data_IF_781612544508
#
_entry.id   IF_781612544508
#
_cell.length_a   1.000
_cell.length_b   1.000
_cell.length_c   1.000
_cell.angle_alpha   90.00
_cell.angle_beta   90.00
_cell.angle_gamma   90.00
#
_symmetry.space_group_name_H-M   'P 1'
#
loop_
_entity.id
_entity.type
_entity.pdbx_description
1 polymer ?
#
# COMPACT_ATOMS: atom_id res chain seq x y z
N UNK A 1 44.47 36.75 45.95
CA UNK A 1 42.91 36.07 46.04
C UNK A 1 42.43 37.13 45.04
N UNK A 2 42.32 36.00 43.52
CA UNK A 2 41.48 36.76 42.82
C UNK A 2 40.45 36.11 42.48
N UNK A 3 39.33 36.73 42.58
CA UNK A 3 37.57 36.16 42.54
C UNK A 3 37.76 35.70 41.16
N UNK A 4 36.98 34.63 40.93
CA UNK A 4 36.83 34.12 39.72
C UNK A 4 35.18 34.97 38.87
N UNK A 5 35.89 35.47 38.05
CA UNK A 5 35.30 36.10 37.38
C UNK A 5 33.80 35.31 36.78
N UNK A 6 32.51 36.16 37.14
CA UNK A 6 31.02 35.92 36.45
C UNK A 6 30.85 35.36 35.31
N UNK A 7 31.71 36.01 34.09
CA UNK A 7 31.95 35.78 32.35
C UNK A 7 32.56 34.96 32.02
N UNK A 8 33.99 34.46 33.05
CA UNK A 8 35.03 33.10 32.54
C UNK A 8 33.77 31.84 32.52
N UNK A 9 32.94 31.64 33.39
CA UNK A 9 31.74 30.53 33.14
C UNK A 9 30.56 30.88 31.63
N UNK A 10 31.12 31.59 31.13
CA UNK A 10 29.90 32.15 29.37
C UNK A 10 30.82 31.47 29.08
N UNK A 11 32.08 31.69 28.86
CA UNK A 11 32.90 31.18 27.65
C UNK A 11 33.07 29.71 27.33
N UNK A 12 32.94 28.96 28.84
CA UNK A 12 32.84 27.15 28.68
C UNK A 12 31.59 26.77 28.60
N UNK A 13 30.43 27.47 28.90
CA UNK A 13 28.79 26.84 28.49
C UNK A 13 28.52 27.63 27.50
N UNK A 14 28.97 28.24 26.44
CA UNK A 14 28.86 28.90 25.14
C UNK A 14 28.68 27.87 23.87
N UNK A 15 29.23 26.43 23.93
CA UNK A 15 28.94 25.65 23.32
C UNK A 15 28.17 24.61 23.46
N UNK A 16 27.56 24.71 24.98
CA UNK A 16 26.27 23.38 25.39
C UNK A 16 25.39 24.13 25.89
N UNK A 17 24.99 25.63 25.81
CA UNK A 17 23.53 26.47 25.56
C UNK A 17 23.40 26.64 24.00
N UNK A 18 23.96 26.45 23.24
CA UNK A 18 24.11 26.12 21.95
C UNK A 18 23.70 24.89 21.42
N UNK A 19 22.89 23.92 22.45
CA UNK A 19 22.89 22.78 22.26
C UNK A 19 21.73 22.46 21.29
N UNK A 20 21.95 22.42 19.89
CA UNK A 20 21.39 22.56 18.36
C UNK A 20 19.23 22.30 19.10
N UNK A 21 19.53 20.85 19.50
CA UNK A 21 17.87 20.67 20.35
C UNK A 21 17.37 21.70 20.50
N UNK A 22 17.37 22.60 22.08
CA UNK A 22 17.27 24.24 22.18
C UNK A 22 16.74 24.62 21.12
N UNK A 23 18.13 25.32 20.30
CA UNK A 23 17.35 26.16 19.26
C UNK A 23 16.14 25.73 18.37
N UNK A 24 16.17 24.43 17.94
CA UNK A 24 15.10 23.86 17.25
C UNK A 24 13.88 23.71 18.08
N UNK A 25 14.22 23.59 19.29
CA UNK A 25 12.70 24.19 20.44
C UNK A 25 12.16 25.09 20.22
N UNK A 26 13.10 26.34 20.39
CA UNK A 26 12.83 27.86 20.20
C UNK A 26 12.34 28.22 19.33
N UNK A 27 12.73 27.89 18.06
CA UNK A 27 12.58 27.79 17.19
C UNK A 27 10.82 27.03 16.55
N UNK A 28 10.91 26.44 16.58
CA UNK A 28 9.76 25.48 16.57
C UNK A 28 8.24 26.08 17.17
N UNK A 29 8.64 26.47 19.28
CA UNK A 29 7.84 27.37 19.55
C UNK A 29 7.33 28.68 18.99
N UNK A 30 8.41 28.83 18.26
CA UNK A 30 8.37 30.66 17.88
C UNK A 30 7.76 30.58 16.06
N UNK A 31 8.24 29.41 15.70
CA UNK A 31 7.45 29.30 14.22
C UNK A 31 6.36 27.77 13.88
N UNK A 32 5.72 27.27 14.85
CA UNK A 32 5.19 26.71 14.90
C UNK A 32 4.11 26.84 13.89
N UNK A 33 3.33 27.70 13.93
CA UNK A 33 2.57 28.32 13.31
C UNK A 33 2.41 28.17 11.80
N UNK A 34 3.36 29.10 11.38
CA UNK A 34 3.87 29.37 9.90
C UNK A 34 4.33 27.77 9.14
N UNK A 35 5.05 26.95 9.66
CA UNK A 35 5.79 25.58 9.81
C UNK A 35 4.49 24.68 9.58
N UNK A 36 3.24 24.63 10.52
CA UNK A 36 1.88 24.18 10.00
C UNK A 36 1.19 24.50 9.11
N UNK A 37 1.41 25.79 8.99
CA UNK A 37 0.46 25.79 7.43
C UNK A 37 1.35 25.68 5.78
N UNK A 38 2.65 25.72 6.23
CA UNK A 38 3.17 25.16 5.54
C UNK A 38 3.11 23.53 4.81
N UNK A 39 2.71 22.98 5.91
CA UNK A 39 2.93 21.38 6.07
C UNK A 39 1.24 20.94 5.55
N UNK A 40 0.49 21.92 6.02
CA UNK A 40 -1.19 21.76 5.44
C UNK A 40 -0.81 22.08 4.02
N UNK A 41 -0.46 23.25 3.29
CA UNK A 41 -0.06 23.10 2.09
C UNK A 41 0.44 22.24 1.17
N UNK A 42 1.17 21.75 1.37
CA UNK A 42 2.02 20.83 1.09
C UNK A 42 1.14 19.57 0.82
N UNK A 43 0.52 19.07 2.20
CA UNK A 43 -0.44 18.07 2.61
C UNK A 43 -1.75 18.15 1.54
N UNK A 44 -1.96 19.46 1.21
CA UNK A 44 -3.36 19.69 0.08
C UNK A 44 -2.47 19.56 -0.85
N UNK A 45 -1.42 20.18 -1.22
CA UNK A 45 -0.76 19.87 -2.80
C UNK A 45 -0.53 18.42 -2.73
N UNK A 46 -1.40 17.67 -2.79
CA UNK A 46 -1.56 16.29 -3.60
C UNK A 46 -0.49 16.22 -4.73
N UNK A 47 0.66 15.70 -4.65
CA UNK A 47 1.88 15.67 -5.46
C UNK A 47 1.66 15.51 -6.69
N UNK A 48 1.30 16.55 -7.30
CA UNK A 48 1.47 17.43 -8.55
C UNK A 48 2.79 17.71 -8.85
N UNK A 49 3.89 17.05 -9.18
CA UNK A 49 4.48 16.95 -10.47
C UNK A 49 5.03 18.58 -9.97
N UNK A 50 6.23 18.33 -8.95
CA UNK A 50 7.39 19.72 -9.01
C UNK A 50 7.94 19.30 -10.17
N UNK A 51 7.85 20.43 -11.43
CA UNK A 51 8.17 20.39 -12.58
C UNK A 51 9.49 21.26 -12.72
N UNK A 52 10.44 19.81 -12.22
CA UNK A 52 11.94 20.70 -11.88
C UNK A 52 12.79 20.07 -13.15
N UNK A 53 12.43 20.91 -13.76
CA UNK A 53 13.62 21.43 -15.19
C UNK A 53 13.33 20.53 -16.53
N UNK A 54 13.80 20.12 -17.72
CA UNK A 54 13.36 19.68 -18.64
C UNK A 54 14.30 18.36 -19.13
N UNK A 55 13.81 17.37 -17.67
CA UNK A 55 14.19 16.16 -17.74
C UNK A 55 12.58 15.42 -17.44
N UNK A 56 11.78 15.04 -18.14
CA UNK A 56 10.64 13.82 -18.38
C UNK A 56 10.96 12.93 -17.09
N UNK A 57 10.49 12.91 -16.29
CA UNK A 57 10.92 12.38 -15.56
C UNK A 57 9.35 10.99 -15.65
N UNK A 58 9.23 10.37 -16.27
CA UNK A 58 8.46 9.51 -16.62
C UNK A 58 9.00 8.06 -16.32
N UNK A 59 10.00 8.23 -15.86
CA UNK A 59 10.75 6.61 -15.99
C UNK A 59 11.11 6.16 -14.58
N UNK A 60 10.33 6.30 -13.20
CA UNK A 60 10.28 6.03 -12.24
C UNK A 60 9.32 5.60 -11.28
N UNK A 61 8.06 5.41 -12.06
CA UNK A 61 7.16 4.82 -11.32
C UNK A 61 6.57 3.48 -12.08
N UNK A 62 7.19 2.83 -13.42
CA UNK A 62 7.31 1.98 -13.76
C UNK A 62 8.06 1.10 -13.08
N UNK A 63 9.11 0.73 -12.48
CA UNK A 63 9.34 -0.58 -11.63
C UNK A 63 8.66 -0.26 -10.37
N UNK A 64 8.29 0.10 -9.68
CA UNK A 64 6.85 0.12 -8.18
C UNK A 64 6.00 -0.34 -8.59
N UNK A 65 5.07 -0.36 -10.16
CA UNK A 65 4.01 -0.75 -10.43
C UNK A 65 4.02 -2.21 -10.18
N UNK A 66 5.19 -2.56 -10.95
CA UNK A 66 5.62 -3.51 -11.66
C UNK A 66 5.89 -4.85 -10.22
N UNK A 67 6.67 -3.75 -9.38
CA UNK A 67 6.63 -4.68 -7.64
C UNK A 67 5.60 -4.86 -6.81
N UNK A 68 4.53 -4.13 -7.35
CA UNK A 68 3.25 -4.08 -6.53
C UNK A 68 2.35 -5.23 -7.19
N UNK A 69 2.43 -4.71 -8.89
CA UNK A 69 1.71 -6.44 -9.00
C UNK A 69 2.58 -7.72 -8.88
N UNK A 70 3.87 -7.75 -8.93
CA UNK A 70 4.41 -8.81 -8.52
C UNK A 70 3.91 -9.18 -6.89
N UNK A 71 3.89 -8.41 -6.02
CA UNK A 71 3.33 -8.65 -4.51
C UNK A 71 1.97 -8.72 -4.70
N UNK A 72 0.64 -8.60 -5.69
CA UNK A 72 -0.38 -8.83 -5.35
C UNK A 72 -0.72 -9.99 -6.56
N UNK A 73 -0.24 -10.58 -7.01
CA UNK A 73 -0.19 -12.13 -8.25
C UNK A 73 0.19 -12.64 -6.95
N UNK A 74 1.51 -12.68 -6.14
CA UNK A 74 1.82 -13.50 -4.91
C UNK A 74 1.17 -13.81 -4.28
N UNK A 75 0.33 -12.62 -3.01
CA UNK A 75 -0.62 -13.40 -2.26
C UNK A 75 -1.03 -13.85 -2.38
N UNK A 76 -1.85 -14.05 -3.36
CA UNK A 76 -3.40 -15.31 -3.55
C UNK A 76 -3.41 -15.81 -4.22
N UNK A 77 -3.24 -17.28 -4.45
CA UNK A 77 -3.08 -18.37 -5.57
C UNK A 77 -3.74 -18.01 -6.42
N UNK A 78 -4.06 -18.87 -7.88
CA UNK A 78 -4.67 -18.32 -8.78
C UNK A 78 -6.06 -19.27 -8.65
N UNK A 79 -5.74 -20.30 -7.99
CA UNK A 79 -7.11 -20.68 -7.35
C UNK A 79 -7.64 -20.30 -6.31
N UNK A 80 -7.32 -19.63 -5.15
CA UNK A 80 -7.83 -18.96 -4.60
C UNK A 80 -8.27 -17.70 -5.12
N UNK A 81 -7.66 -16.67 -6.18
CA UNK A 81 -8.20 -16.03 -6.61
C UNK A 81 -9.63 -16.11 -7.62
N UNK A 82 -9.16 -17.31 -7.75
CA UNK A 82 -11.22 -18.30 -8.79
C UNK A 82 -12.20 -17.67 -7.85
N UNK A 83 -11.76 -18.37 -6.39
CA UNK A 83 -12.84 -19.06 -5.28
C UNK A 83 -13.12 -16.86 -5.09
N UNK A 84 -12.29 -15.97 -4.95
CA UNK A 84 -12.95 -14.49 -4.41
C UNK A 84 -13.42 -14.38 -5.61
N UNK A 85 -13.43 -14.12 -6.93
CA UNK A 85 -13.88 -13.63 -8.20
C UNK A 85 -15.44 -14.63 -8.23
N UNK A 86 -15.50 -15.80 -8.43
CA UNK A 86 -16.46 -16.47 -7.94
C UNK A 86 -17.94 -15.81 -7.07
N UNK A 87 -17.30 -15.59 -5.70
CA UNK A 87 -17.72 -14.69 -4.37
C UNK A 87 -18.24 -13.60 -4.70
N UNK A 88 -17.68 -12.73 -5.73
CA UNK A 88 -18.15 -11.20 -6.54
C UNK A 88 -18.94 -11.26 -7.57
N UNK A 89 -19.32 -12.22 -8.41
CA UNK A 89 -19.74 -12.68 -9.01
C UNK A 89 -21.26 -13.30 -8.67
N UNK A 90 -22.32 -12.03 -8.24
CA UNK A 90 -23.65 -12.19 -7.65
C UNK A 90 -24.19 -13.11 -8.85
N UNK A 91 -24.20 -13.89 -9.66
CA UNK A 91 -25.26 -14.68 -10.59
C UNK A 91 -24.84 -15.97 -10.55
N UNK A 92 -23.20 -16.30 -10.30
CA UNK A 92 -22.81 -17.85 -10.36
C UNK A 92 -23.21 -18.22 -9.01
N UNK A 93 -23.78 -19.46 -9.45
CA UNK A 93 -23.84 -20.55 -7.98
C UNK A 93 -23.04 -21.45 -8.36
N UNK A 94 -21.63 -21.27 -7.90
CA UNK A 94 -20.29 -22.19 -7.89
C UNK A 94 -20.56 -23.11 -6.70
N UNK A 95 -20.40 -24.51 -7.04
CA UNK A 95 -20.24 -25.73 -6.47
C UNK A 95 -19.00 -25.73 -6.61
N UNK A 96 -18.44 -25.92 -5.07
CA UNK A 96 -17.30 -26.08 -4.61
C UNK A 96 -17.05 -27.97 -4.12
N UNK A 97 -16.06 -28.44 -4.15
CA UNK A 97 -15.56 -29.70 -3.46
C UNK A 97 -14.49 -29.35 -2.78
N UNK A 98 -15.43 -30.19 -1.19
CA UNK A 98 -14.43 -29.74 0.01
C UNK A 98 -13.29 -30.84 0.52
N UNK A 99 -11.92 -30.50 -0.43
CA UNK A 99 -11.18 -31.28 -0.42
C UNK A 99 -9.95 -30.52 0.93
N UNK A 100 -9.36 -30.93 0.60
CA UNK A 100 -8.04 -30.51 2.02
C UNK A 100 -7.59 -28.87 1.82
N UNK A 101 -7.14 -29.11 0.20
CA UNK A 101 -6.89 -28.02 -0.55
C UNK A 101 -7.66 -26.78 -0.16
N UNK A 102 -8.63 -26.99 -0.72
CA UNK A 102 -9.62 -25.64 -0.28
C UNK A 102 -10.15 -25.34 1.05
N UNK A 103 -10.13 -26.46 2.06
CA UNK A 103 -10.04 -25.72 3.56
C UNK A 103 -9.07 -24.84 3.99
N UNK A 104 -7.83 -25.27 3.42
CA UNK A 104 -6.49 -24.83 3.57
C UNK A 104 -6.81 -23.03 2.73
N UNK A 105 -7.03 -22.99 1.67
CA UNK A 105 -7.42 -22.00 1.16
C UNK A 105 -8.10 -21.19 1.45
N UNK A 106 -9.43 -21.59 1.78
CA UNK A 106 -10.08 -20.73 2.62
C UNK A 106 -9.83 -20.08 4.11
N UNK A 107 -9.04 -21.50 5.08
CA UNK A 107 -8.28 -20.63 5.94
C UNK A 107 -7.37 -19.41 5.56
N UNK A 108 -6.34 -19.63 4.73
CA UNK A 108 -5.62 -18.83 4.68
C UNK A 108 -6.92 -17.26 3.97
N UNK A 109 -7.00 -17.32 3.03
CA UNK A 109 -8.26 -16.04 2.17
C UNK A 109 -9.15 -15.64 3.53
N UNK A 110 -9.13 -16.15 4.64
CA UNK A 110 -9.89 -15.79 6.09
C UNK A 110 -9.12 -15.14 6.49
N UNK A 111 -7.86 -15.49 6.68
CA UNK A 111 -6.50 -15.20 7.63
C UNK A 111 -6.60 -13.71 7.34
N UNK A 112 -5.98 -13.85 5.51
CA UNK A 112 -6.16 -12.34 5.39
C UNK A 112 -6.91 -11.08 5.06
N UNK A 113 -8.13 -11.41 5.66
CA UNK A 113 -9.47 -11.05 5.93
C UNK A 113 -9.93 -10.59 4.78
N UNK A 114 -10.05 -11.60 3.43
CA UNK A 114 -10.59 -10.83 2.61
C UNK A 114 -12.02 -11.32 2.26
N UNK A 115 -11.95 -13.18 3.20
CA UNK A 115 -13.35 -13.51 3.34
C UNK A 115 -13.66 -13.59 5.00
N UNK A 116 -15.17 -14.05 4.99
CA UNK A 116 -15.97 -14.01 5.92
C UNK A 116 -16.71 -15.63 5.80
N UNK A 117 -15.91 -16.73 7.05
CA UNK A 117 -16.70 -17.88 7.42
C UNK A 117 -18.34 -17.89 7.89
N UNK A 118 -18.76 -18.10 7.24
CA UNK A 118 -20.37 -17.85 7.76
C UNK A 118 -20.55 -19.50 8.69
N UNK A 119 -20.05 -20.64 8.50
CA UNK A 119 -19.92 -21.55 9.60
C UNK A 119 -18.46 -21.88 9.51
N UNK A 120 -18.04 -22.81 10.63
CA UNK A 120 -17.03 -23.09 11.01
C UNK A 120 -16.23 -24.36 10.37
N UNK A 121 -15.21 -24.00 9.72
CA UNK A 121 -14.40 -24.69 8.68
C UNK A 121 -14.87 -26.43 8.68
N UNK A 122 -14.46 -26.61 10.08
CA UNK A 122 -14.36 -28.07 10.19
C UNK A 122 -16.42 -28.67 10.41
N UNK A 123 -17.33 -27.33 10.08
CA UNK A 123 -18.56 -28.02 10.21
C UNK A 123 -18.95 -27.83 8.52
N UNK A 124 -18.19 -27.43 7.56
CA UNK A 124 -18.63 -27.13 6.51
C UNK A 124 -18.84 -28.42 5.54
N UNK A 125 -19.72 -28.66 4.48
CA UNK A 125 -20.21 -30.22 3.97
C UNK A 125 -19.43 -30.20 3.11
N UNK A 126 -19.29 -31.08 2.44
CA UNK A 126 -18.02 -31.90 2.14
C UNK A 126 -17.96 -30.99 0.36
N UNK A 127 -19.44 -30.53 0.09
CA UNK A 127 -19.64 -29.95 -1.25
C UNK A 127 -20.60 -29.32 -1.03
N UNK A 128 -20.88 -28.02 -2.12
CA UNK A 128 -22.17 -27.21 -1.68
C UNK A 128 -22.09 -25.97 -2.68
N UNK A 129 -22.69 -24.95 -2.60
CA UNK A 129 -22.90 -23.33 -3.42
C UNK A 129 -21.80 -23.08 -2.47
N UNK A 130 -20.45 -22.26 -2.67
CA UNK A 130 -19.81 -21.26 -1.46
C UNK A 130 -20.29 -20.27 -0.92
N UNK A 131 -21.01 -19.48 -2.04
CA UNK A 131 -21.55 -17.93 -1.13
C UNK A 131 -22.79 -18.87 0.15
N UNK A 132 -23.15 -20.02 0.19
CA UNK A 132 -23.70 -19.98 1.34
C UNK A 132 -23.31 -20.20 2.25
N UNK A 133 -21.92 -20.73 2.14
CA UNK A 133 -20.69 -21.23 3.81
C UNK A 133 -19.69 -19.81 3.83
N UNK A 134 -19.32 -18.89 2.87
CA UNK A 134 -18.45 -18.27 2.55
C UNK A 134 -19.06 -16.66 2.46
N UNK A 135 -18.89 -15.61 2.81
CA UNK A 135 -18.71 -14.16 2.30
C UNK A 135 -17.65 -13.38 1.86
N UNK A 136 -17.63 -13.04 0.75
CA UNK A 136 -16.59 -11.83 0.62
C UNK A 136 -16.64 -10.63 1.34
N UNK A 137 -15.81 -10.14 1.84
CA UNK A 137 -15.71 -8.65 2.35
C UNK A 137 -15.35 -7.25 1.58
N UNK A 138 -15.70 -6.59 2.29
CA UNK A 138 -15.31 -5.29 1.37
C UNK A 138 -13.70 -5.23 1.00
N UNK A 139 -12.91 -5.58 2.09
CA UNK A 139 -11.26 -5.42 1.80
C UNK A 139 -11.02 -6.33 0.49
N UNK A 140 -11.67 -8.18 0.20
CA UNK A 140 -11.77 -8.82 -0.99
C UNK A 140 -12.18 -8.28 -1.97
N UNK A 141 -13.14 -7.22 -1.76
CA UNK A 141 -14.21 -6.72 -3.30
C UNK A 141 -12.97 -5.59 -3.42
N UNK A 142 -12.10 -4.42 -2.57
CA UNK A 142 -11.20 -3.89 -2.71
C UNK A 142 -9.38 -4.76 -3.66
N UNK A 143 -9.69 -5.80 -3.00
CA UNK A 143 -8.22 -6.26 -3.66
C UNK A 143 -8.72 -6.63 -4.94
N UNK A 144 -9.99 -7.22 -5.46
CA UNK A 144 -10.25 -7.68 -6.73
C UNK A 144 -9.99 -6.35 -7.38
N UNK A 145 -10.94 -5.22 -7.81
CA UNK A 145 -10.63 -4.15 -7.93
C UNK A 145 -9.27 -3.76 -8.47
N UNK A 146 -8.05 -3.73 -6.93
CA UNK A 146 -7.14 -2.82 -7.72
C UNK A 146 -6.32 -3.61 -8.53
N UNK A 147 -6.25 -5.17 -8.19
CA UNK A 147 -5.74 -6.33 -9.15
C UNK A 147 -5.95 -6.52 -10.39
N UNK A 148 -7.73 -5.94 -10.79
CA UNK A 148 -8.01 -6.04 -12.09
C UNK A 148 -7.56 -4.03 -12.52
N UNK A 149 -7.44 -3.46 -11.93
CA UNK A 149 -7.36 -2.27 -12.55
C UNK A 149 -5.60 -2.17 -13.19
N UNK A 150 -5.05 -2.56 -12.27
CA UNK A 150 -3.58 -2.68 -12.30
C UNK A 150 -2.99 -3.39 -13.79
N UNK A 151 -3.92 -4.91 -13.52
CA UNK A 151 -3.82 -5.46 -15.02
C UNK A 151 -4.13 -5.01 -16.40
N UNK A 152 -5.19 -4.48 -16.24
CA UNK A 152 -6.07 -3.47 -17.18
C UNK A 152 -5.05 -2.58 -17.84
N UNK A 153 -4.76 -1.57 -16.71
CA UNK A 153 -3.77 -0.14 -17.38
C UNK A 153 -2.05 -0.90 -18.20
N UNK A 154 -2.47 -2.54 -18.91
CA UNK A 154 -1.75 -2.55 -19.57
C UNK A 154 -2.08 -2.96 -20.84
N UNK A 155 -1.75 -1.54 -21.46
CA UNK A 155 -2.11 -1.87 -23.39
C UNK A 155 -1.22 -2.33 -23.96
N UNK A 156 -1.20 -3.79 -24.38
CA UNK A 156 -0.43 -4.77 -25.34
C UNK A 156 0.69 -4.06 -25.70
N UNK A 157 2.00 -4.04 -25.58
CA UNK A 157 3.03 -3.60 -26.67
C UNK A 157 2.79 -4.55 -27.83
N UNK A 158 2.27 -4.45 -28.52
CA UNK A 158 2.60 -4.75 -29.42
C UNK A 158 3.25 -4.64 -30.36
N UNK A 159 4.20 -5.05 -30.66
CA UNK A 159 5.42 -4.57 -31.19
C UNK A 159 5.45 -5.09 -32.31
N UNK A 160 5.34 -3.59 -33.66
CA UNK A 160 5.02 -4.19 -34.76
C UNK A 160 6.50 -4.37 -35.84
N UNK A 161 6.38 -5.70 -36.54
CA UNK A 161 6.52 -6.31 -37.55
C UNK A 161 6.21 -5.75 -38.48
N UNK A 162 7.09 -4.20 -38.83
CA UNK A 162 7.95 -3.16 -40.23
C UNK A 162 8.37 -4.29 -40.92
N UNK A 163 7.45 -4.32 -41.91
CA UNK A 163 7.49 -5.52 -43.21
C UNK A 163 7.72 -4.06 -43.95
N UNK A 164 9.30 -4.20 -44.24
CA UNK A 164 10.21 -3.78 -44.99
C UNK A 164 9.99 -4.78 -46.58
N UNK A 165 8.99 -4.19 -47.53
CA UNK A 165 9.34 -4.74 -48.90
C UNK A 165 10.25 -3.88 -49.27
N UNK A 166 11.10 -4.15 -50.20
CA UNK A 166 11.80 -3.54 -51.10
C UNK A 166 11.80 -4.07 -52.47
#
# INVERSE_FOLDING_TARGET
MSNPSLFDWVSVLGPILFSWPLLITVVLILFYKPLFNLLEQISNQNIQKAKIGPFEIEEAEQPYVESIQLLLTSLVSEDELNHLQQLNNDDESTSYEGTTKFTTELKRLSSLGFINLKVDLDKMPKSGELKQQVELTEKGKQYLTLRDSLLAEQPEHKDQGKKIET
#
